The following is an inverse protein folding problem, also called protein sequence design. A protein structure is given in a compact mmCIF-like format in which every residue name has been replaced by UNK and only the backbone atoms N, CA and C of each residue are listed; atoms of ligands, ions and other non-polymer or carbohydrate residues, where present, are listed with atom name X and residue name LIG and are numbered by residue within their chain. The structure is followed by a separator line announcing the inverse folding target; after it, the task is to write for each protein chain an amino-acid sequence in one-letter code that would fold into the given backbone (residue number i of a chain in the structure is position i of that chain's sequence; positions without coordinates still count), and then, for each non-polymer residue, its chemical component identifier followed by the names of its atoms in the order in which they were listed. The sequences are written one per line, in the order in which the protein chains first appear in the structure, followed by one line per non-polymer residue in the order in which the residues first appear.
data_IF_752646691578
#
_entry.id   IF_752646691578
#
_cell.length_a   1.000
_cell.length_b   1.000
_cell.length_c   1.000
_cell.angle_alpha   90.00
_cell.angle_beta   90.00
_cell.angle_gamma   90.00
#
_symmetry.space_group_name_H-M   'P 1'
#
loop_
_entity.id
_entity.type
_entity.pdbx_description
1 polymer ?
#
# COMPACT_ATOMS: atom_id res chain seq x y z
N UNK A 1 -7.51 2.50 -32.25
CA UNK A 1 -7.53 0.86 -32.14
C UNK A 1 -9.27 0.66 -31.47
N UNK A 2 -10.02 -0.48 -31.93
CA UNK A 2 -11.23 -0.32 -31.33
C UNK A 2 -11.38 -1.80 -31.16
N UNK A 3 -11.86 -2.46 -30.13
CA UNK A 3 -12.16 -3.90 -29.62
C UNK A 3 -13.40 -3.63 -28.56
N UNK A 4 -14.69 -3.15 -28.58
CA UNK A 4 -15.53 -4.25 -29.59
C UNK A 4 -15.78 -5.56 -28.68
N UNK A 5 -16.76 -5.62 -28.22
CA UNK A 5 -17.44 -6.78 -28.37
C UNK A 5 -16.80 -8.08 -27.41
N UNK A 6 -17.08 -8.26 -25.89
CA UNK A 6 -17.53 -9.34 -25.19
C UNK A 6 -19.03 -9.61 -24.54
N UNK A 7 -20.16 -8.97 -25.30
CA UNK A 7 -21.06 -9.51 -24.32
C UNK A 7 -21.95 -10.80 -25.69
N UNK A 8 -22.21 -12.24 -25.31
CA UNK A 8 -22.67 -13.22 -25.48
C UNK A 8 -22.34 -14.51 -24.21
N UNK A 9 -23.85 -15.09 -24.44
CA UNK A 9 -23.89 -16.31 -23.58
C UNK A 9 -24.10 -16.35 -22.26
N UNK A 10 -25.63 -16.06 -21.76
CA UNK A 10 -26.66 -16.51 -20.82
C UNK A 10 -27.19 -17.97 -21.55
N UNK A 11 -27.35 -18.68 -21.34
CA UNK A 11 -27.63 -20.10 -21.86
C UNK A 11 -29.13 -19.76 -21.06
N UNK A 12 -30.49 -19.83 -21.61
CA UNK A 12 -31.45 -20.19 -21.05
C UNK A 12 -31.95 -21.74 -20.83
N UNK A 13 -31.66 -21.95 -19.40
CA UNK A 13 -32.09 -23.16 -18.87
C UNK A 13 -33.83 -23.32 -18.73
N UNK A 14 -34.52 -23.78 -19.21
CA UNK A 14 -35.90 -23.79 -19.09
C UNK A 14 -36.19 -25.85 -18.60
N UNK A 15 -35.66 -25.60 -17.24
CA UNK A 15 -35.96 -26.97 -16.40
C UNK A 15 -37.70 -27.13 -16.05
N UNK A 16 -37.49 -27.73 -16.08
CA UNK A 16 -39.18 -28.31 -16.00
C UNK A 16 -39.78 -28.14 -14.40
N UNK A 17 -40.25 -27.45 -13.69
CA UNK A 17 -40.50 -27.83 -12.03
C UNK A 17 -42.26 -28.18 -12.16
N UNK A 18 -41.76 -29.87 -11.55
CA UNK A 18 -42.92 -30.61 -11.03
C UNK A 18 -43.51 -29.98 -10.12
N UNK A 19 -44.84 -29.44 -10.11
CA UNK A 19 -45.91 -28.81 -8.69
C UNK A 19 -45.93 -30.20 -7.66
N UNK A 20 -45.06 -30.34 -6.95
CA UNK A 20 -45.19 -30.86 -6.05
C UNK A 20 -45.91 -30.03 -5.03
N UNK A 21 -47.72 -30.46 -4.37
CA UNK A 21 -48.48 -30.33 -3.89
C UNK A 21 -47.94 -30.48 -2.40
N UNK A 22 -46.82 -29.57 -1.77
CA UNK A 22 -46.91 -29.72 -0.10
C UNK A 22 -47.78 -29.38 0.04
N UNK A 23 -48.13 -30.29 1.70
CA UNK A 23 -48.82 -29.72 2.51
C UNK A 23 -48.91 -28.89 3.49
N UNK A 24 -49.70 -27.78 3.79
CA UNK A 24 -48.69 -26.47 4.78
C UNK A 24 -49.47 -27.06 6.10
N UNK A 25 -48.32 -27.00 7.03
CA UNK A 25 -48.34 -27.30 8.39
C UNK A 25 -48.44 -26.39 8.74
N UNK A 26 -49.43 -24.96 9.10
CA UNK A 26 -49.69 -23.83 9.76
C UNK A 26 -49.17 -24.01 10.84
N UNK A 27 -48.03 -24.22 11.22
CA UNK A 27 -47.46 -23.85 12.80
C UNK A 27 -46.34 -22.81 12.58
N UNK A 28 -47.36 -21.54 12.58
CA UNK A 28 -46.64 -20.18 12.64
C UNK A 28 -45.26 -19.84 13.86
N UNK A 29 -44.36 -20.35 12.98
CA UNK A 29 -43.26 -20.06 14.28
C UNK A 29 -43.05 -18.35 14.42
N UNK A 30 -42.91 -18.60 15.84
CA UNK A 30 -42.88 -17.43 16.72
C UNK A 30 -41.87 -16.32 16.28
N UNK A 31 -42.01 -15.58 15.46
CA UNK A 31 -41.40 -14.91 14.76
C UNK A 31 -40.56 -13.79 15.91
N UNK A 32 -39.55 -14.30 15.96
CA UNK A 32 -38.44 -13.47 16.85
C UNK A 32 -38.27 -12.29 15.83
N UNK A 33 -39.00 -10.87 16.16
CA UNK A 33 -38.24 -10.03 15.89
C UNK A 33 -36.79 -9.47 16.30
N UNK A 34 -36.24 -10.14 15.11
CA UNK A 34 -34.61 -9.71 15.13
C UNK A 34 -34.78 -8.37 14.86
N UNK A 35 -34.43 -7.04 15.94
CA UNK A 35 -34.55 -6.14 15.69
C UNK A 35 -33.39 -6.07 14.43
N UNK A 36 -34.28 -5.58 13.28
CA UNK A 36 -33.79 -4.70 12.45
C UNK A 36 -32.41 -3.46 12.20
N UNK A 37 -32.64 -3.13 13.33
CA UNK A 37 -31.51 -1.66 13.65
C UNK A 37 -30.50 -2.28 14.00
N UNK A 38 -30.16 -4.16 14.70
CA UNK A 38 -28.44 -4.17 14.92
C UNK A 38 -28.22 -4.60 13.74
N UNK A 39 -28.82 -5.28 12.24
CA UNK A 39 -28.08 -5.63 11.18
C UNK A 39 -27.76 -4.67 10.61
N UNK A 40 -28.41 -3.73 10.55
CA UNK A 40 -28.35 -1.96 9.61
C UNK A 40 -26.80 -1.19 10.27
N UNK A 41 -26.74 -1.67 11.83
CA UNK A 41 -25.35 -1.33 12.56
C UNK A 41 -24.15 -1.94 12.01
N UNK A 42 -24.13 -3.48 12.56
CA UNK A 42 -22.88 -4.37 11.71
C UNK A 42 -23.24 -4.28 9.81
N UNK A 43 -23.83 -3.96 9.15
CA UNK A 43 -23.29 -3.75 8.09
C UNK A 43 -22.84 -2.15 8.05
N UNK A 44 -23.32 -1.54 8.11
CA UNK A 44 -22.31 0.06 8.78
C UNK A 44 -20.52 -0.38 8.99
N UNK A 45 -20.54 -0.80 10.29
CA UNK A 45 -19.31 -1.58 10.61
C UNK A 45 -18.45 -2.28 9.48
N UNK A 46 -19.18 -3.17 9.08
CA UNK A 46 -18.26 -3.58 7.74
C UNK A 46 -17.73 -3.07 6.78
N UNK A 47 -18.99 -2.44 6.37
CA UNK A 47 -18.42 -1.37 5.11
C UNK A 47 -17.29 -0.69 5.75
N UNK A 48 -17.66 0.21 7.13
CA UNK A 48 -16.41 0.80 7.52
C UNK A 48 -14.98 0.47 7.18
N UNK A 49 -14.77 -0.68 8.25
CA UNK A 49 -13.65 -1.54 7.95
C UNK A 49 -13.32 -2.19 6.42
N UNK A 50 -13.74 -2.76 5.94
CA UNK A 50 -13.73 -2.60 4.03
C UNK A 50 -13.39 -1.64 3.67
N UNK A 51 -13.85 -0.24 3.85
CA UNK A 51 -13.15 0.58 3.04
C UNK A 51 -11.70 0.75 4.07
N UNK A 52 -11.32 1.00 5.23
CA UNK A 52 -10.69 1.08 6.10
C UNK A 52 -9.30 0.20 5.41
N UNK A 53 -9.52 -1.06 4.80
CA UNK A 53 -8.64 -2.20 4.31
C UNK A 53 -8.21 -1.73 3.02
N UNK A 54 -9.28 -1.17 1.94
CA UNK A 54 -8.95 -0.44 0.95
C UNK A 54 -7.86 1.02 0.93
N UNK A 55 -8.35 1.71 1.63
CA UNK A 55 -7.53 2.89 1.56
C UNK A 55 -6.18 2.56 2.26
N UNK A 56 -5.90 1.77 3.29
CA UNK A 56 -4.44 1.42 3.92
C UNK A 56 -3.50 0.52 2.92
N UNK A 57 -4.14 -0.41 1.96
CA UNK A 57 -3.56 -0.66 0.51
C UNK A 57 -3.63 0.38 -0.62
N UNK A 58 -3.80 1.70 -1.11
CA UNK A 58 -3.63 2.53 -1.61
C UNK A 58 -2.41 3.55 -0.91
N UNK A 59 -2.77 3.50 0.59
CA UNK A 59 -1.36 4.44 0.94
C UNK A 59 -0.33 3.36 0.93
N UNK A 60 0.00 2.29 0.90
CA UNK A 60 0.82 1.39 0.84
C UNK A 60 1.72 1.26 -0.01
N UNK A 61 0.71 1.17 -1.39
CA UNK A 61 1.19 1.69 -2.53
C UNK A 61 1.72 3.07 -3.58
N UNK A 62 0.95 3.85 -2.51
CA UNK A 62 1.83 5.29 -2.41
C UNK A 62 3.13 5.16 -2.29
N UNK A 63 3.56 4.79 -1.23
CA UNK A 63 4.70 4.77 -0.07
C UNK A 63 5.37 3.86 -1.32
N UNK A 64 5.65 3.11 -1.64
CA UNK A 64 6.15 1.91 -2.54
C UNK A 64 6.03 2.82 -3.57
N UNK A 65 5.50 3.15 -4.04
CA UNK A 65 5.65 4.17 -5.21
C UNK A 65 6.46 5.45 -5.20
N UNK A 66 6.53 6.11 -4.34
CA UNK A 66 7.64 7.15 -3.80
C UNK A 66 8.56 6.56 -3.37
N UNK A 67 9.31 5.47 -3.14
CA UNK A 67 10.60 4.82 -2.96
C UNK A 67 11.04 4.43 -3.67
N UNK A 68 10.42 3.48 -5.14
CA UNK A 68 10.33 3.51 -6.43
C UNK A 68 11.34 4.78 -7.03
N UNK A 69 10.28 5.55 -6.98
CA UNK A 69 10.97 7.08 -7.47
C UNK A 69 12.63 7.17 -6.64
N UNK A 70 12.36 7.60 -5.30
CA UNK A 70 13.62 7.69 -4.57
C UNK A 70 14.99 6.55 -4.97
N UNK A 71 14.70 5.70 -5.22
CA UNK A 71 15.64 4.76 -5.75
C UNK A 71 16.40 5.16 -6.90
N UNK A 72 15.50 5.22 -8.14
CA UNK A 72 15.36 5.87 -9.24
C UNK A 72 16.21 7.31 -9.03
N UNK A 73 15.94 8.06 -8.35
CA UNK A 73 16.26 9.46 -8.34
C UNK A 73 17.99 9.32 -7.74
N UNK A 74 18.17 8.36 -7.15
CA UNK A 74 20.09 8.17 -6.70
C UNK A 74 20.55 7.95 -8.01
N UNK A 75 19.81 6.48 -8.68
CA UNK A 75 20.67 5.83 -9.89
C UNK A 75 20.71 7.38 -10.93
N UNK A 76 19.79 8.62 -11.21
CA UNK A 76 20.03 9.18 -12.08
C UNK A 76 21.11 10.35 -11.83
N UNK A 77 21.47 10.96 -10.33
CA UNK A 77 22.43 11.30 -9.69
C UNK A 77 23.56 10.90 -9.77
N UNK A 78 23.76 9.61 -9.87
CA UNK A 78 25.11 8.77 -10.31
C UNK A 78 25.69 9.33 -11.54
N UNK A 79 23.98 9.25 -12.44
CA UNK A 79 24.76 9.04 -13.79
C UNK A 79 25.15 10.81 -14.29
N UNK A 80 24.30 11.90 -13.57
CA UNK A 80 24.95 13.15 -13.76
C UNK A 80 26.19 13.27 -13.29
N UNK A 81 26.79 12.94 -12.69
CA UNK A 81 27.98 12.70 -11.53
C UNK A 81 29.17 12.36 -12.92
N UNK A 82 28.54 10.64 -13.09
CA UNK A 82 29.82 9.99 -13.70
C UNK A 82 29.80 10.73 -15.90
N UNK A 83 28.68 11.63 -16.27
CA UNK A 83 28.30 12.38 -17.35
C UNK A 83 29.45 13.84 -16.70
N UNK A 84 29.00 14.36 -15.64
CA UNK A 84 30.09 15.57 -15.64
C UNK A 84 31.67 15.05 -15.51
N UNK A 85 32.34 14.15 -15.09
CA UNK A 85 33.24 13.43 -15.09
C UNK A 85 34.07 13.50 -16.57
N UNK A 86 33.06 12.54 -17.27
CA UNK A 86 33.16 12.29 -18.50
C UNK A 86 33.52 13.96 -19.30
N UNK A 87 32.81 14.36 -19.29
CA UNK A 87 32.77 15.80 -19.98
C UNK A 87 34.03 16.31 -19.66
N UNK A 88 34.36 16.30 -18.19
CA UNK A 88 35.98 17.06 -17.78
C UNK A 88 37.37 16.37 -18.63
N UNK A 89 36.80 15.20 -18.87
CA UNK A 89 37.91 14.33 -19.23
C UNK A 89 38.39 14.49 -20.72
N UNK A 90 36.73 14.52 -21.40
CA UNK A 90 37.02 15.15 -22.86
C UNK A 90 37.64 16.65 -22.98
N UNK A 91 37.08 17.39 -22.41
CA UNK A 91 37.91 18.38 -22.20
C UNK A 91 39.56 18.52 -22.34
N UNK A 92 39.84 18.04 -21.28
CA UNK A 92 41.09 17.94 -21.26
C UNK A 92 41.95 17.23 -21.99
N UNK A 93 41.69 16.48 -22.87
CA UNK A 93 41.25 15.48 -23.87
C UNK A 93 41.92 16.26 -24.94
N UNK A 94 41.31 17.72 -25.53
CA UNK A 94 40.44 18.34 -26.58
C UNK A 94 39.69 18.09 -27.05
N UNK A 95 38.62 16.96 -26.47
CA UNK A 95 37.33 16.31 -27.91
C UNK A 95 36.01 16.91 -27.34
N UNK A 96 36.37 18.73 -27.12
CA UNK A 96 34.97 19.58 -27.18
C UNK A 96 33.91 19.03 -27.67
N UNK A 97 33.77 18.57 -28.96
CA UNK A 97 31.99 17.82 -29.44
C UNK A 97 31.81 16.90 -28.66
N UNK A 98 32.69 15.71 -28.05
CA UNK A 98 32.11 14.95 -27.41
C UNK A 98 31.81 15.50 -25.72
N UNK A 99 32.38 16.68 -25.01
CA UNK A 99 32.23 17.16 -24.25
C UNK A 99 30.66 18.10 -24.11
N UNK A 100 30.82 18.87 -25.21
CA UNK A 100 29.34 19.32 -25.22
C UNK A 100 28.08 18.11 -25.34
N UNK A 101 28.16 16.85 -26.27
CA UNK A 101 27.51 16.35 -26.55
C UNK A 101 27.11 15.23 -24.75
N UNK A 102 28.11 15.11 -23.83
CA UNK A 102 27.62 14.87 -22.75
C UNK A 102 27.23 16.19 -21.58
N UNK A 103 27.18 17.01 -21.53
CA UNK A 103 26.85 18.46 -21.39
C UNK A 103 25.14 18.08 -21.39
N UNK A 104 25.09 18.09 -22.93
CA UNK A 104 23.44 18.29 -23.25
C UNK A 104 22.61 17.04 -22.84
N UNK A 105 23.42 15.83 -22.91
CA UNK A 105 22.91 14.28 -22.34
C UNK A 105 22.94 14.78 -20.84
N UNK A 106 23.82 15.21 -19.65
CA UNK A 106 23.32 15.82 -18.34
C UNK A 106 22.25 16.41 -18.29
N UNK A 107 21.98 17.40 -19.00
CA UNK A 107 20.56 18.01 -18.92
C UNK A 107 19.64 17.39 -19.25
N UNK A 108 19.50 16.50 -19.89
CA UNK A 108 18.30 15.76 -19.69
C UNK A 108 17.73 14.83 -19.19
N UNK A 109 19.40 14.46 -18.52
CA UNK A 109 19.36 13.66 -17.17
C UNK A 109 18.41 14.24 -16.12
N UNK A 110 19.06 15.64 -15.83
CA UNK A 110 18.64 16.39 -14.91
C UNK A 110 16.89 16.68 -14.78
N UNK A 111 16.58 17.06 -15.86
CA UNK A 111 15.24 17.23 -16.15
C UNK A 111 14.14 16.20 -15.30
N UNK A 112 14.71 14.74 -16.02
CA UNK A 112 14.21 13.45 -15.79
C UNK A 112 14.69 13.40 -14.20
N UNK A 113 15.65 13.78 -13.82
CA UNK A 113 15.48 13.54 -12.19
C UNK A 113 14.55 14.73 -11.43
N UNK A 114 14.31 15.69 -11.59
CA UNK A 114 13.63 16.78 -11.18
C UNK A 114 12.16 16.43 -11.15
N UNK A 115 11.61 15.64 -12.40
CA UNK A 115 10.49 15.21 -12.63
C UNK A 115 10.08 14.31 -11.72
N UNK A 116 11.19 13.19 -11.29
CA UNK A 116 10.91 11.73 -10.67
C UNK A 116 10.95 12.39 -8.79
N UNK A 117 11.85 13.37 -8.71
CA UNK A 117 11.63 13.94 -7.59
C UNK A 117 10.36 14.69 -6.94
N UNK A 118 9.29 15.13 -8.32
CA UNK A 118 8.19 15.96 -7.79
C UNK A 118 7.20 14.39 -7.65
N UNK A 119 7.62 13.86 -8.54
CA UNK A 119 6.32 12.15 -8.64
C UNK A 119 6.36 11.87 -7.01
N UNK A 120 7.69 11.88 -6.60
CA UNK A 120 7.95 10.59 -5.51
C UNK A 120 7.47 12.15 -3.98
N UNK A 121 7.59 13.16 -4.00
CA UNK A 121 6.94 13.97 -3.10
C UNK A 121 5.43 14.15 -3.37
N UNK A 122 4.61 13.86 -4.33
CA UNK A 122 3.45 13.77 -4.58
C UNK A 122 2.84 12.68 -3.98
N UNK A 123 3.88 11.48 -4.20
CA UNK A 123 3.18 10.25 -3.73
C UNK A 123 3.00 10.08 -1.97
N UNK A 124 4.51 10.75 -1.59
CA UNK A 124 4.50 10.60 0.19
C UNK A 124 3.29 11.96 0.47
N UNK A 125 2.56 12.78 -0.18
CA UNK A 125 2.02 13.97 -0.05
C UNK A 125 0.35 13.13 0.38
N UNK A 126 0.12 12.00 -0.79
CA UNK A 126 -0.74 11.74 -0.86
C UNK A 126 -0.83 10.31 -0.01
N UNK A 127 -0.26 9.62 0.15
CA UNK A 127 0.19 8.54 1.90
C UNK A 127 -0.23 9.52 2.87
N UNK A 128 0.27 10.80 3.32
CA UNK A 128 -0.13 11.73 4.19
C UNK A 128 -1.31 11.91 4.26
N UNK A 129 -2.08 12.28 3.27
CA UNK A 129 -3.68 12.29 3.42
C UNK A 129 -4.23 11.18 3.38
N UNK A 130 -3.91 10.20 2.77
CA UNK A 130 -4.53 9.06 3.05
C UNK A 130 -4.73 8.03 4.67
N UNK A 131 -3.30 8.52 5.24
CA UNK A 131 -3.02 7.88 6.58
C UNK A 131 -4.09 9.36 7.45
N UNK A 132 -4.41 10.54 7.47
CA UNK A 132 -5.50 11.32 8.23
C UNK A 132 -6.95 10.64 7.82
N UNK A 133 -7.27 10.12 6.95
CA UNK A 133 -8.18 9.62 6.28
C UNK A 133 -8.43 8.57 7.07
N UNK A 134 -7.39 7.83 7.30
CA UNK A 134 -7.34 6.07 8.24
C UNK A 134 -7.93 6.58 9.23
N UNK A 135 -6.83 7.50 9.68
CA UNK A 135 -6.99 7.52 11.04
C UNK A 135 -8.37 8.50 11.73
N UNK A 136 -9.02 8.91 11.26
CA UNK A 136 -10.53 9.66 11.20
C UNK A 136 -11.40 8.51 11.53
N UNK A 137 -11.45 7.38 9.94
CA UNK A 137 -12.38 6.35 10.37
C UNK A 137 -11.92 5.27 11.18
N UNK A 138 -10.19 5.48 11.69
CA UNK A 138 -10.37 4.51 12.78
C UNK A 138 -10.92 4.64 14.47
N UNK A 139 -11.13 6.31 14.28
CA UNK A 139 -11.36 6.79 15.12
C UNK A 139 -13.34 6.96 15.46
N UNK A 140 -13.60 6.96 14.07
CA UNK A 140 -15.33 6.73 14.13
C UNK A 140 -15.83 5.44 14.58
N UNK A 141 -14.63 4.48 13.89
CA UNK A 141 -14.86 2.79 14.22
C UNK A 141 -14.96 2.62 16.04
N UNK A 142 -13.38 3.51 16.43
CA UNK A 142 -13.80 3.33 17.67
C UNK A 142 -15.33 3.97 18.73
N UNK A 143 -15.57 4.74 18.18
CA UNK A 143 -16.97 5.49 18.71
C UNK A 143 -17.79 4.52 18.67
N UNK A 144 -18.04 3.87 17.66
CA UNK A 144 -19.10 3.01 17.50
C UNK A 144 -19.03 2.02 18.39
N UNK A 145 -18.16 1.15 18.36
CA UNK A 145 -17.50 0.05 19.12
C UNK A 145 -17.97 0.21 20.63
N UNK A 146 -17.36 1.61 21.12
CA UNK A 146 -17.57 1.82 22.49
C UNK A 146 -18.68 2.33 23.31
N UNK A 147 -19.70 2.51 21.80
CA UNK A 147 -21.35 2.80 22.29
C UNK A 147 -21.50 1.34 22.36
N UNK A 148 -21.87 0.51 21.98
CA UNK A 148 -22.52 -1.01 21.70
C UNK A 148 -21.82 -1.72 23.18
N UNK A 149 -20.98 -0.91 23.77
CA UNK A 149 -20.30 -2.21 25.01
C UNK A 149 -20.93 -1.41 26.49
N UNK A 150 -21.16 0.01 26.15
CA UNK A 150 -22.28 0.51 27.30
C UNK A 150 -23.22 0.22 27.43
N UNK A 151 -24.03 -0.69 26.39
CA UNK A 151 -25.63 -0.69 26.81
C UNK A 151 -25.58 -2.11 27.21
N UNK A 152 -24.46 -2.89 27.56
CA UNK A 152 -24.59 -4.61 27.80
C UNK A 152 -24.60 -4.52 29.40
N UNK A 153 -24.11 -3.76 30.02
CA UNK A 153 -23.53 -3.31 31.49
C UNK A 153 -24.53 -3.25 32.80
N UNK A 154 -26.27 -2.95 32.36
CA UNK A 154 -27.21 -2.44 33.43
C UNK A 154 -27.80 -3.75 33.10
N UNK A 155 -27.50 -5.20 33.53
CA UNK A 155 -27.87 -6.36 33.31
C UNK A 155 -28.08 -6.26 35.31
N UNK A 156 -29.69 -5.77 36.13
CA UNK A 156 -29.59 -5.85 37.16
C UNK A 156 -29.35 -7.13 37.61
N UNK A 157 -27.98 -7.04 39.36
CA UNK A 157 -27.53 -8.30 39.90
C UNK A 157 -28.76 -8.33 40.57
N UNK A 158 -29.59 -9.63 39.97
CA UNK A 158 -30.20 -10.21 41.23
C UNK A 158 -29.59 -11.16 42.42
N UNK A 159 -29.98 -10.31 43.47
CA UNK A 159 -28.80 -10.39 45.00
C UNK A 159 -29.30 -11.46 45.11
N UNK A 160 -27.97 -13.06 44.68
CA UNK A 160 -27.72 -14.78 45.02
C UNK A 160 -27.04 -14.47 46.22
N UNK A 161 -26.90 -14.55 47.07
CA UNK A 161 -26.33 -14.74 48.32
C UNK A 161 -25.80 -16.36 47.96
N UNK A 162 -24.70 -16.47 48.35
CA UNK A 162 -23.92 -17.23 49.50
C UNK A 162 -22.15 -17.40 48.73
N UNK A 163 -21.57 -17.01 49.60
CA UNK A 163 -19.96 -17.64 50.38
C UNK A 163 -18.87 -18.35 48.92
N UNK A 164 -17.49 -18.17 48.91
CA UNK A 164 -16.78 -18.63 49.53
C UNK A 164 -15.24 -17.68 49.24
N UNK A 165 -14.72 -17.61 50.35
CA UNK A 165 -13.75 -16.48 50.18
C UNK A 165 -12.59 -17.80 49.98
N UNK A 166 -11.57 -16.94 48.71
CA UNK A 166 -10.10 -17.26 48.38
C UNK A 166 -8.99 -16.28 48.25
N UNK A 167 -8.75 -15.72 49.35
CA UNK A 167 -7.54 -14.67 49.38
C UNK A 167 -6.46 -15.51 48.89
N UNK A 168 -5.34 -14.90 48.04
CA UNK A 168 -4.03 -15.26 47.59
C UNK A 168 -3.29 -14.57 46.68
N UNK A 169 -2.73 -14.04 47.52
CA UNK A 169 -1.35 -12.92 46.81
C UNK A 169 -1.15 -12.62 45.27
N UNK A 170 -0.65 -11.72 45.17
CA UNK A 170 1.08 -10.95 44.77
C UNK A 170 1.73 -11.24 43.46
N UNK A 171 1.73 -10.34 42.42
CA UNK A 171 3.03 -9.75 42.94
C UNK A 171 3.09 -8.92 41.73
N UNK A 172 4.19 -7.86 41.94
CA UNK A 172 5.34 -7.29 40.57
C UNK A 172 4.45 -7.00 39.51
N UNK A 173 4.30 -5.79 39.20
CA UNK A 173 5.37 -4.49 38.44
C UNK A 173 6.30 -4.85 37.67
N UNK A 174 6.24 -4.32 35.96
CA UNK A 174 7.32 -4.25 35.54
C UNK A 174 6.86 -3.39 34.28
N UNK A 175 6.83 -1.91 34.57
CA UNK A 175 8.06 -1.27 34.03
C UNK A 175 8.15 -1.20 32.49
N UNK A 176 7.40 -1.02 31.55
CA UNK A 176 7.93 -0.82 30.43
C UNK A 176 8.26 0.79 29.68
N UNK A 177 9.80 0.96 29.91
CA UNK A 177 10.31 1.92 29.15
C UNK A 177 9.92 2.47 28.11
N UNK A 178 9.34 3.49 27.34
CA UNK A 178 9.20 3.45 25.85
C UNK A 178 10.19 3.95 25.50
N UNK A 179 11.17 3.08 24.99
CA UNK A 179 12.44 3.56 24.32
C UNK A 179 12.45 4.52 23.28
N UNK A 180 13.24 5.59 23.17
CA UNK A 180 13.51 6.69 22.52
C UNK A 180 13.73 6.13 21.20
N UNK A 181 13.26 6.67 20.35
CA UNK A 181 13.29 6.06 18.80
C UNK A 181 14.11 7.74 17.90
N UNK A 182 15.09 8.14 18.30
CA UNK A 182 16.00 9.12 17.87
C UNK A 182 17.39 8.51 17.52
N UNK A 183 16.83 8.93 15.94
CA UNK A 183 18.72 8.54 15.19
C UNK A 183 18.93 6.83 15.25
N UNK A 184 19.13 6.72 13.65
CA UNK A 184 20.15 6.09 13.00
C UNK A 184 19.63 6.08 11.13
N UNK A 185 19.89 6.52 10.17
CA UNK A 185 20.70 6.30 9.00
C UNK A 185 20.99 7.20 8.40
N UNK A 186 22.35 7.81 9.12
CA UNK A 186 23.14 8.80 8.22
C UNK A 186 24.51 8.25 8.48
N UNK A 187 24.74 7.43 7.66
CA UNK A 187 25.71 6.41 7.16
C UNK A 187 25.95 5.89 5.85
N UNK A 188 26.56 6.49 4.80
CA UNK A 188 26.69 6.16 3.26
C UNK A 188 27.66 7.11 2.58
N UNK A 189 28.58 7.28 3.70
CA UNK A 189 29.91 7.58 3.02
C UNK A 189 31.32 6.24 3.91
N UNK A 190 31.83 5.86 2.37
CA UNK A 190 32.68 4.75 2.58
C UNK A 190 33.05 4.03 1.82
N UNK A 191 32.84 4.04 0.74
CA UNK A 191 34.55 4.00 -0.04
C UNK A 191 35.13 1.98 0.36
N UNK A 192 34.34 1.29 -0.99
CA UNK A 192 35.55 0.14 -0.93
C UNK A 192 35.44 -0.18 -2.14
N UNK A 193 37.30 0.59 -2.74
CA UNK A 193 38.36 -0.04 -3.53
C UNK A 193 37.81 -1.59 -3.91
N UNK A 194 38.44 -1.86 -4.95
CA UNK A 194 38.58 -2.79 -5.65
C UNK A 194 38.01 -3.71 -6.69
N UNK A 195 38.42 -3.02 -8.02
CA UNK A 195 39.51 -4.21 -8.71
C UNK A 195 39.16 -5.70 -9.01
N UNK A 196 38.28 -5.62 -10.20
CA UNK A 196 37.80 -6.98 -11.00
C UNK A 196 37.98 -6.61 -12.43
N UNK A 197 38.77 -6.70 -12.80
CA UNK A 197 38.94 -6.67 -14.33
C UNK A 197 38.20 -8.00 -14.88
N UNK A 198 37.21 -8.24 -15.56
CA UNK A 198 36.85 -9.31 -16.30
C UNK A 198 36.39 -8.86 -17.85
N UNK A 199 37.20 -9.32 -18.87
CA UNK A 199 36.91 -8.66 -20.25
C UNK A 199 36.11 -9.75 -20.80
N UNK A 200 34.46 -9.36 -20.71
CA UNK A 200 33.80 -10.20 -21.26
C UNK A 200 33.19 -9.39 -22.52
N UNK A 201 34.41 -10.31 -23.45
CA UNK A 201 33.99 -10.26 -25.17
C UNK A 201 32.54 -11.05 -25.35
N UNK A 202 31.32 -10.48 -25.67
CA UNK A 202 29.90 -11.16 -26.12
C UNK A 202 29.35 -10.09 -27.16
N UNK A 203 29.85 -11.13 -28.28
CA UNK A 203 29.71 -9.84 -29.48
C UNK A 203 28.29 -9.86 -30.08
N UNK A 204 28.19 -8.42 -30.43
CA UNK A 204 26.48 -8.08 -30.96
C UNK A 204 26.77 -8.91 -32.98
N UNK A 205 25.68 -9.39 -32.40
CA UNK A 205 24.93 -9.90 -33.83
C UNK A 205 24.61 -8.65 -35.28
N UNK A 206 25.44 -8.40 -36.13
CA UNK A 206 25.10 -7.10 -37.05
C UNK A 206 24.00 -8.19 -37.37
N UNK A 207 22.63 -6.87 -37.46
CA UNK A 207 21.32 -7.43 -37.84
C UNK A 207 21.20 -6.55 -39.46
N UNK A 208 21.90 -6.91 -40.70
CA UNK A 208 21.71 -6.35 -41.80
C UNK A 208 20.35 -6.88 -42.67
N UNK A 209 19.56 -5.71 -42.47
CA UNK A 209 18.27 -6.18 -43.70
C UNK A 209 17.56 -4.86 -43.46
N UNK A 210 16.82 -3.88 -44.45
CA UNK A 210 17.32 -4.60 -46.11
C UNK A 210 16.40 -3.15 -46.40
N UNK A 211 17.13 -2.29 -47.36
CA UNK A 211 16.61 -1.42 -48.58
C UNK A 211 15.94 -2.14 -49.13
N UNK A 212 14.37 -2.49 -48.91
CA UNK A 212 13.37 -2.63 -50.14
C UNK A 212 12.63 -1.13 -50.85
N UNK A 213 12.47 -0.51 -51.55
CA UNK A 213 11.89 0.60 -52.80
C UNK A 213 10.81 1.00 -52.10
#
# INVERSE_FOLDING_TARGET
CPLVNMLTSIRANHGSCRCSLVRWNHQRPARRVVTTRSRLEDDITTQRRAKLTVLEKERDAAVELAQVCSKRSKRLLARIQSLKTYAQECISTGREEEARGSLKTKLQVQETLEATIQRAQNNYTLASRLSDMIGILQQELSVMESLDGAMMVQQPMQAGSRHRAWSGLRRSSSGVEPAQQQRQQEEDQGQQSGQGMELGAGGYPAGSRGLEE
#
